data_IF_561176125168
#
_entry.id   IF_561176125168
#
_cell.length_a   1.000
_cell.length_b   1.000
_cell.length_c   1.000
_cell.angle_alpha   90.00
_cell.angle_beta   90.00
_cell.angle_gamma   90.00
#
_symmetry.space_group_name_H-M   'P 1'
#
loop_
_entity.id
_entity.type
_entity.pdbx_description
1 polymer ?
#
# COMPACT_ATOMS: atom_id res chain seq x y z
N UNK A 1 -32.78 -20.53 -20.42
CA UNK A 1 -31.42 -20.91 -19.91
C UNK A 1 -31.27 -20.77 -18.76
N UNK A 2 -31.19 -22.09 -17.82
CA UNK A 2 -30.88 -22.22 -16.96
C UNK A 2 -29.68 -21.67 -16.23
N UNK A 3 -29.77 -20.56 -15.27
CA UNK A 3 -28.56 -20.61 -14.48
C UNK A 3 -27.84 -21.06 -13.96
N UNK A 4 -26.85 -21.48 -14.38
CA UNK A 4 -25.55 -22.70 -14.14
C UNK A 4 -25.33 -22.18 -12.47
N UNK A 5 -25.80 -23.06 -11.32
CA UNK A 5 -25.04 -22.84 -9.95
C UNK A 5 -23.58 -22.68 -9.97
N UNK A 6 -23.23 -21.34 -10.03
CA UNK A 6 -21.94 -20.98 -9.21
C UNK A 6 -21.90 -20.70 -8.23
N UNK A 7 -21.21 -21.02 -7.51
CA UNK A 7 -21.15 -20.46 -6.20
C UNK A 7 -22.20 -19.30 -5.90
N UNK A 8 -22.79 -18.99 -4.97
CA UNK A 8 -23.53 -17.67 -4.92
C UNK A 8 -22.83 -16.85 -3.53
N UNK A 9 -21.68 -16.34 -4.18
CA UNK A 9 -20.80 -15.62 -3.43
C UNK A 9 -21.54 -14.10 -3.14
N UNK A 10 -21.57 -13.07 -2.01
CA UNK A 10 -21.85 -12.40 -2.28
C UNK A 10 -21.59 -11.25 -3.01
N UNK A 11 -22.14 -10.20 -3.29
CA UNK A 11 -21.75 -8.92 -5.01
C UNK A 11 -20.05 -8.52 -4.40
N UNK A 12 -19.32 -8.40 -5.07
CA UNK A 12 -18.16 -7.92 -4.59
C UNK A 12 -18.18 -6.13 -4.69
N UNK A 13 -17.71 -5.45 -3.68
CA UNK A 13 -17.81 -4.02 -3.93
C UNK A 13 -16.95 -3.37 -4.60
N UNK A 14 -17.35 -3.10 -5.80
CA UNK A 14 -16.32 -2.06 -6.60
C UNK A 14 -15.20 -1.21 -5.97
N UNK A 15 -15.28 -0.88 -4.51
CA UNK A 15 -14.38 0.21 -4.09
C UNK A 15 -13.84 -0.77 -3.28
N UNK A 16 -13.80 -1.96 -3.17
CA UNK A 16 -13.35 -2.58 -1.87
C UNK A 16 -11.82 -2.60 -1.74
N UNK A 17 -10.88 -2.44 -3.06
CA UNK A 17 -9.39 -2.20 -2.92
C UNK A 17 -9.08 -0.86 -2.51
N UNK A 18 -9.95 -0.04 -2.74
CA UNK A 18 -10.25 1.61 -1.92
C UNK A 18 -9.80 1.33 -0.72
N UNK A 19 -11.14 0.22 0.02
CA UNK A 19 -10.75 0.42 1.28
C UNK A 19 -10.03 -0.56 1.98
N UNK A 20 -9.49 -1.17 1.25
CA UNK A 20 -8.47 -1.79 1.62
C UNK A 20 -7.10 -1.12 1.90
N UNK A 21 -7.05 -0.15 0.99
CA UNK A 21 -5.78 0.84 0.58
C UNK A 21 -5.78 1.60 1.47
N UNK A 22 -7.53 2.55 1.73
CA UNK A 22 -7.60 3.06 3.14
C UNK A 22 -7.49 2.79 4.47
N UNK A 23 -7.53 1.58 4.92
CA UNK A 23 -6.79 0.61 5.80
C UNK A 23 -5.34 0.51 5.85
N UNK A 24 -4.83 0.27 4.87
CA UNK A 24 -3.48 0.11 5.08
C UNK A 24 -2.60 1.64 5.03
N UNK A 25 -3.13 2.55 4.31
CA UNK A 25 -2.56 3.84 4.29
C UNK A 25 -2.72 4.22 5.89
N UNK A 26 -3.87 4.36 6.91
CA UNK A 26 -4.49 4.49 7.77
C UNK A 26 -3.29 3.94 8.69
N UNK A 27 -3.39 2.80 9.02
CA UNK A 27 -2.19 2.04 9.79
C UNK A 27 -1.19 2.23 9.49
N UNK A 28 -0.58 2.45 8.33
CA UNK A 28 0.97 2.58 8.45
C UNK A 28 1.27 4.03 8.95
N UNK A 29 0.36 5.11 8.34
CA UNK A 29 0.46 6.68 8.72
C UNK A 29 0.46 6.35 10.41
N UNK A 30 -0.36 5.67 10.94
CA UNK A 30 -0.57 5.64 12.53
C UNK A 30 0.48 5.19 13.10
N UNK A 31 1.36 4.04 12.62
CA UNK A 31 2.51 3.16 13.13
C UNK A 31 3.82 4.55 13.19
N UNK A 32 3.57 5.03 11.63
CA UNK A 32 4.85 5.93 11.95
C UNK A 32 4.67 7.54 12.56
N UNK A 33 3.50 7.56 12.94
CA UNK A 33 2.85 9.12 13.49
C UNK A 33 3.77 8.20 15.42
N UNK A 34 2.62 7.30 15.42
CA UNK A 34 2.97 6.97 17.09
C UNK A 34 4.72 7.10 17.71
N UNK A 35 5.37 5.85 15.94
CA UNK A 35 6.90 5.84 16.32
C UNK A 35 7.84 7.54 16.71
N UNK A 36 7.23 8.23 15.77
CA UNK A 36 7.95 9.74 15.92
C UNK A 36 7.37 10.22 16.94
N UNK A 37 5.93 10.02 17.78
CA UNK A 37 5.96 10.83 18.56
C UNK A 37 6.72 10.27 20.03
N UNK A 38 6.60 9.02 20.07
CA UNK A 38 7.75 8.15 20.97
C UNK A 38 8.84 8.28 21.26
N UNK A 39 9.65 9.09 20.00
CA UNK A 39 11.37 9.43 19.95
C UNK A 39 11.12 10.39 20.10
N UNK A 40 10.47 11.47 20.10
CA UNK A 40 10.58 12.94 19.96
C UNK A 40 10.41 12.75 21.79
N UNK A 41 9.46 11.97 22.09
CA UNK A 41 9.26 12.56 23.36
C UNK A 41 9.75 11.53 24.48
N UNK A 42 11.29 10.47 24.40
CA UNK A 42 11.71 9.91 25.09
C UNK A 42 11.07 8.63 25.49
N UNK A 43 10.39 8.17 24.73
CA UNK A 43 9.38 6.54 25.22
C UNK A 43 8.71 6.83 26.57
N UNK A 44 8.32 8.03 26.39
CA UNK A 44 7.53 8.19 27.97
C UNK A 44 6.24 7.16 27.94
N UNK A 45 6.51 6.72 29.47
CA UNK A 45 5.63 5.28 29.83
C UNK A 45 4.59 5.86 30.46
N UNK A 46 3.12 5.96 30.04
CA UNK A 46 2.25 6.32 30.33
C UNK A 46 0.83 5.27 31.02
N UNK A 47 1.09 4.96 32.10
CA UNK A 47 0.93 4.61 33.09
C UNK A 47 2.05 4.41 34.62
N UNK A 48 0.97 4.19 35.91
CA UNK A 48 1.84 4.58 37.09
C UNK A 48 1.24 3.06 37.83
N UNK A 49 2.25 2.96 38.51
CA UNK A 49 1.82 1.47 39.68
C UNK A 49 1.77 0.07 39.50
N UNK A 50 2.15 -0.07 37.26
CA UNK A 50 2.16 -1.79 37.20
C UNK A 50 1.43 -1.61 36.15
N UNK A 51 0.43 -0.55 36.10
CA UNK A 51 -0.62 -0.51 34.88
C UNK A 51 -0.07 0.38 33.86
N UNK A 52 0.43 -0.65 32.54
CA UNK A 52 0.69 0.02 31.78
C UNK A 52 -0.40 0.14 30.61
N UNK A 53 -1.07 1.15 30.43
CA UNK A 53 -2.11 0.94 29.31
C UNK A 53 -1.44 1.39 27.96
N UNK A 54 -1.76 -0.54 27.32
CA UNK A 54 -0.73 -0.28 25.74
C UNK A 54 -1.91 0.06 25.28
N UNK A 55 -1.30 0.85 24.25
CA UNK A 55 -2.30 1.21 22.73
C UNK A 55 -2.60 0.32 22.10
N UNK A 56 -2.34 -1.35 22.90
CA UNK A 56 -2.85 -2.38 21.95
C UNK A 56 -4.08 -2.49 22.19
N UNK A 57 -4.74 -1.89 23.18
CA UNK A 57 -5.89 -1.47 24.05
C UNK A 57 -6.95 -0.66 23.28
N UNK A 58 -6.78 0.26 23.06
CA UNK A 58 -6.89 1.52 22.18
C UNK A 58 -6.88 0.98 20.58
N UNK A 59 -5.50 0.10 20.25
CA UNK A 59 -5.62 0.06 18.87
C UNK A 59 -6.78 -0.90 18.68
N UNK A 60 -7.06 -1.97 19.81
CA UNK A 60 -8.70 -3.03 19.79
C UNK A 60 -9.31 -2.34 19.61
N UNK A 61 -9.74 -1.46 20.41
CA UNK A 61 -11.13 -0.90 20.53
C UNK A 61 -11.37 0.10 19.31
N UNK A 62 -10.48 1.06 18.64
CA UNK A 62 -10.76 1.40 17.31
C UNK A 62 -10.95 0.13 16.06
N UNK A 63 -10.26 -0.55 15.84
CA UNK A 63 -10.94 -1.68 15.24
C UNK A 63 -12.69 -2.27 15.28
N UNK A 64 -12.78 -2.38 16.47
CA UNK A 64 -14.09 -3.08 16.90
C UNK A 64 -15.01 -1.52 16.35
N UNK A 65 -15.00 -0.47 16.35
CA UNK A 65 -15.48 0.10 16.15
C UNK A 65 -15.52 0.80 14.70
N UNK A 66 -14.25 0.64 13.81
CA UNK A 66 -14.10 0.53 12.27
C UNK A 66 -15.02 -0.63 12.13
N UNK A 67 -15.51 -1.76 12.55
CA UNK A 67 -16.13 -3.14 12.02
C UNK A 67 -17.62 -1.99 12.52
N UNK A 68 -17.61 -2.17 13.94
CA UNK A 68 -19.07 -1.65 13.90
C UNK A 68 -19.60 -0.35 13.37
N UNK A 69 -18.63 0.87 12.33
CA UNK A 69 -19.41 1.10 11.70
C UNK A 69 -19.77 0.40 10.15
N UNK A 70 -18.93 -0.27 10.08
CA UNK A 70 -19.14 -1.12 8.80
C UNK A 70 -20.61 -2.33 8.74
N UNK A 71 -20.93 -2.13 10.42
CA UNK A 71 -22.14 -3.32 10.11
C UNK A 71 -23.24 -2.30 10.48
N UNK A 72 -23.11 -0.81 11.31
CA UNK A 72 -24.07 0.02 11.23
C UNK A 72 -24.79 0.71 10.50
N UNK A 73 -24.20 1.43 9.64
CA UNK A 73 -24.26 1.45 8.11
C UNK A 73 -23.79 1.13 7.11
N UNK A 74 -25.08 2.02 6.18
CA UNK A 74 -24.66 1.45 4.66
C UNK A 74 -24.05 2.53 3.70
N UNK A 75 -23.81 1.95 2.64
CA UNK A 75 -22.78 2.75 1.94
C UNK A 75 -21.18 2.91 1.53
N UNK A 76 -20.57 3.18 1.10
CA UNK A 76 -19.27 3.24 0.32
C UNK A 76 -18.37 4.37 1.56
N UNK A 77 -19.36 5.55 1.76
CA UNK A 77 -18.76 6.77 3.21
C UNK A 77 -18.28 5.64 4.20
N UNK A 78 -19.74 4.97 4.69
CA UNK A 78 -19.18 4.41 5.69
C UNK A 78 -18.41 3.48 5.90
N UNK A 79 -18.43 2.39 4.84
CA UNK A 79 -16.98 1.64 4.64
C UNK A 79 -15.94 2.11 4.78
N UNK A 80 -15.37 3.56 4.11
CA UNK A 80 -14.39 3.98 3.87
C UNK A 80 -14.13 4.58 5.51
N UNK A 81 -14.92 4.60 6.19
CA UNK A 81 -14.75 5.83 7.57
C UNK A 81 -14.29 4.38 8.72
N UNK A 82 -15.20 3.17 8.31
CA UNK A 82 -14.78 1.88 9.38
C UNK A 82 -13.32 1.33 8.86
N UNK A 83 -13.11 1.47 7.66
CA UNK A 83 -11.54 1.06 6.86
C UNK A 83 -10.73 1.68 7.56
N UNK A 84 -10.77 3.46 7.63
CA UNK A 84 -9.52 4.42 7.81
C UNK A 84 -9.78 4.34 9.33
N UNK A 85 -10.95 4.29 10.17
CA UNK A 85 -10.82 3.90 11.66
C UNK A 85 -10.32 2.99 12.17
N UNK A 86 -10.81 1.55 11.57
CA UNK A 86 -10.16 -0.37 11.81
C UNK A 86 -8.61 -0.12 11.88
N UNK A 87 -8.24 0.95 10.19
CA UNK A 87 -6.68 1.02 9.78
C UNK A 87 -5.80 1.44 11.12
N UNK A 88 -6.17 2.93 11.38
CA UNK A 88 -5.66 3.62 12.65
C UNK A 88 -5.67 2.45 13.97
N UNK A 89 -6.91 1.73 13.95
CA UNK A 89 -6.61 0.97 15.43
C UNK A 89 -5.93 -0.55 14.96
N UNK A 90 -5.57 -1.01 13.82
CA UNK A 90 -4.83 -1.88 13.35
C UNK A 90 -3.16 -1.21 13.47
N UNK A 91 -2.93 -0.09 13.24
CA UNK A 91 -1.78 0.52 13.14
C UNK A 91 -1.50 0.55 14.56
N UNK A 92 -1.60 1.07 16.02
CA UNK A 92 -1.83 1.40 17.36
C UNK A 92 -1.53 -0.34 18.18
N UNK A 93 -2.38 -1.63 17.56
CA UNK A 93 -2.09 -2.97 17.45
C UNK A 93 -0.87 -3.16 17.45
N UNK A 94 -0.54 -3.07 16.30
CA UNK A 94 0.99 -3.89 15.60
C UNK A 94 1.84 -3.24 15.90
N UNK A 95 1.99 -1.81 16.41
CA UNK A 95 2.88 -1.06 17.15
C UNK A 95 3.98 -2.00 18.09
N UNK A 96 2.86 -2.23 18.65
CA UNK A 96 2.89 -2.74 20.45
C UNK A 96 3.63 -4.30 20.01
N UNK A 97 3.60 -5.18 18.73
CA UNK A 97 3.79 -6.48 18.46
C UNK A 97 4.53 -6.68 19.24
N UNK A 98 6.33 -6.13 19.30
CA UNK A 98 7.39 -6.20 19.57
C UNK A 98 7.54 -7.11 21.25
N UNK A 99 6.24 -6.09 22.59
CA UNK A 99 6.51 -6.39 23.73
C UNK A 99 5.72 -7.88 23.81
N UNK A 100 4.74 -8.51 22.56
CA UNK A 100 4.16 -9.20 23.15
C UNK A 100 4.85 -10.89 22.14
N UNK A 101 5.87 -10.76 21.68
CA UNK A 101 6.63 -11.40 20.83
C UNK A 101 8.01 -12.19 21.79
N UNK A 102 8.36 -11.92 22.45
CA UNK A 102 9.55 -12.02 23.65
C UNK A 102 8.40 -12.36 25.35
N UNK A 103 9.11 -13.40 25.41
CA UNK A 103 8.72 -14.11 26.92
C UNK A 103 9.11 -12.81 28.04
N UNK A 104 9.97 -12.41 27.73
CA UNK A 104 10.37 -10.43 28.88
C UNK A 104 9.67 -9.52 27.92
N UNK A 105 9.00 -8.53 28.33
CA UNK A 105 8.10 -7.41 27.86
C UNK A 105 9.03 -6.43 27.24
N UNK A 106 10.26 -6.84 25.78
CA UNK A 106 10.97 -5.79 25.94
C UNK A 106 10.32 -5.01 24.77
N UNK A 107 10.01 -3.61 25.00
CA UNK A 107 9.94 -2.91 24.21
C UNK A 107 10.66 -2.91 22.48
N UNK A 108 11.54 -3.34 22.81
CA UNK A 108 13.14 -3.39 21.84
C UNK A 108 13.05 -4.71 21.44
N UNK A 109 12.54 -5.30 20.77
CA UNK A 109 12.67 -6.42 20.15
C UNK A 109 12.67 -6.37 18.68
N UNK A 110 13.99 -6.33 18.52
CA UNK A 110 14.64 -5.72 17.18
C UNK A 110 13.53 -6.56 15.83
N UNK A 111 12.89 -7.60 16.10
CA UNK A 111 11.96 -8.34 14.56
C UNK A 111 10.56 -7.74 15.07
N UNK A 112 10.57 -6.68 15.68
CA UNK A 112 9.34 -6.24 15.58
C UNK A 112 8.97 -5.41 14.77
N UNK A 113 9.94 -4.52 14.28
CA UNK A 113 9.71 -3.60 12.42
C UNK A 113 9.80 -4.26 11.54
N UNK A 114 10.46 -5.53 11.62
CA UNK A 114 10.24 -6.63 10.25
C UNK A 114 8.96 -6.83 10.04
N UNK A 115 8.49 -7.24 11.58
CA UNK A 115 7.51 -8.06 11.48
C UNK A 115 5.84 -6.93 10.77
N UNK A 116 6.45 -5.66 11.28
CA UNK A 116 5.09 -4.47 10.90
C UNK A 116 5.47 -4.33 9.75
N UNK A 117 6.65 -4.28 8.71
CA UNK A 117 6.92 -4.11 7.48
C UNK A 117 6.48 -5.34 7.01
N UNK A 118 6.81 -6.46 7.07
CA UNK A 118 6.12 -7.95 6.21
C UNK A 118 4.70 -7.68 6.32
N UNK A 119 3.55 -7.34 7.55
CA UNK A 119 2.34 -7.63 7.41
C UNK A 119 1.89 -5.85 6.64
N UNK A 120 2.73 -5.29 6.97
CA UNK A 120 2.03 -4.37 5.56
C UNK A 120 2.25 -4.22 4.65
N UNK A 121 3.43 -4.82 4.25
CA UNK A 121 3.83 -5.37 2.87
C UNK A 121 2.69 -6.78 1.84
N UNK A 122 2.63 -7.17 3.12
CA UNK A 122 1.42 -8.70 2.54
C UNK A 122 0.04 -7.75 2.34
N UNK A 123 -0.32 -6.97 3.14
CA UNK A 123 -1.52 -6.27 3.11
C UNK A 123 -1.60 -5.56 1.87
N UNK A 124 -0.63 -4.76 1.15
CA UNK A 124 -0.43 -4.04 -0.12
C UNK A 124 -0.52 -5.20 -0.60
N UNK A 125 0.48 -6.21 -1.12
CA UNK A 125 -0.24 -7.15 -1.90
C UNK A 125 -1.14 -7.83 -2.32
N UNK A 126 -2.22 -7.84 -1.11
CA UNK A 126 -3.53 -8.34 -0.96
C UNK A 126 -4.63 -7.48 -1.87
N UNK A 127 -4.11 -5.89 -1.27
CA UNK A 127 -5.02 -4.76 -1.71
C UNK A 127 -4.78 -4.82 -3.36
N UNK A 128 -3.22 -4.93 -4.06
CA UNK A 128 -3.15 -4.82 -5.11
C UNK A 128 -3.56 -6.46 -6.45
N UNK A 129 -3.49 -7.53 -5.27
CA UNK A 129 -4.19 -8.60 -5.95
C UNK A 129 -5.80 -8.57 -6.10
N UNK A 130 -6.56 -7.38 -5.36
CA UNK A 130 -7.81 -7.78 -5.21
C UNK A 130 -8.14 -6.71 -6.39
N UNK A 131 -7.23 -5.52 -6.14
CA UNK A 131 -7.41 -4.74 -7.74
C UNK A 131 -7.09 -4.60 -9.05
N UNK A 132 -6.36 -5.80 -9.35
CA UNK A 132 -6.06 -6.23 -10.74
C UNK A 132 -7.13 -7.70 -10.77
N UNK A 133 -7.34 -8.03 -10.01
CA UNK A 133 -8.73 -9.32 -10.04
C UNK A 133 -10.10 -8.91 -10.17
N UNK A 134 -10.43 -7.99 -9.90
CA UNK A 134 -11.48 -7.56 -9.80
C UNK A 134 -12.08 -7.07 -11.37
N UNK A 135 -12.74 -8.20 -11.98
CA UNK A 135 -13.67 -8.28 -13.23
C UNK A 135 -15.31 -8.23 -12.52
N UNK A 136 -15.82 -7.46 -12.38
CA UNK A 136 -17.26 -7.34 -12.18
C UNK A 136 -18.41 -8.20 -12.97
N UNK A 137 -19.06 -9.11 -12.75
CA UNK A 137 -20.44 -9.76 -13.63
C UNK A 137 -21.18 -8.65 -13.70
N UNK A 138 -22.28 -8.46 -14.66
CA UNK A 138 -22.87 -8.44 -14.85
C UNK A 138 -24.35 -7.65 -13.41
N UNK A 139 -24.17 -8.95 -12.96
CA UNK A 139 -25.44 -8.83 -11.63
C UNK A 139 -24.43 -8.27 -10.48
N UNK A 140 -23.24 -8.14 -10.59
CA UNK A 140 -22.39 -7.65 -9.70
C UNK A 140 -22.47 -5.54 -10.07
N UNK A 141 -21.94 -5.59 -11.03
CA UNK A 141 -22.17 -4.53 -11.79
C UNK A 141 -23.81 -3.95 -11.16
N UNK A 142 -24.54 -4.33 -11.26
CA UNK A 142 -26.51 -3.82 -11.27
C UNK A 142 -26.34 -3.53 -9.67
N UNK A 143 -25.93 -4.96 -8.69
CA UNK A 143 -25.84 -4.66 -7.23
C UNK A 143 -24.86 -3.67 -6.62
N UNK A 144 -23.81 -2.75 -7.28
CA UNK A 144 -22.83 -1.84 -7.00
C UNK A 144 -23.74 -0.76 -6.95
N UNK A 145 -24.55 -0.48 -8.45
CA UNK A 145 -25.25 0.56 -8.81
C UNK A 145 -26.31 0.95 -7.61
N UNK A 146 -27.00 -0.06 -7.46
CA UNK A 146 -28.22 -0.31 -6.18
C UNK A 146 -27.32 -0.18 -4.86
N UNK A 147 -26.34 0.06 -4.79
CA UNK A 147 -25.41 0.12 -3.40
C UNK A 147 -25.40 1.86 -3.83
N UNK A 148 -24.75 1.98 -4.51
CA UNK A 148 -24.92 3.27 -4.88
C UNK A 148 -26.31 4.93 -4.84
N UNK A 149 -27.51 4.16 -5.22
CA UNK A 149 -28.39 4.61 -4.79
C UNK A 149 -28.65 4.63 -3.85
N UNK A 150 -28.58 3.51 -2.72
CA UNK A 150 -29.15 3.44 -1.12
C UNK A 150 -28.29 4.06 -0.39
N UNK A 151 -27.20 4.77 -0.66
CA UNK A 151 -26.30 5.47 -0.09
C UNK A 151 -26.03 7.08 -0.42
N UNK A 152 -27.38 7.18 -1.19
CA UNK A 152 -27.59 8.59 -1.96
C UNK A 152 -28.40 9.20 -1.29
N UNK A 153 -30.06 8.07 -1.01
CA UNK A 153 -30.92 8.20 -0.34
C UNK A 153 -30.76 9.36 0.49
N UNK A 154 -29.78 9.92 1.69
CA UNK A 154 -30.04 10.62 2.73
C UNK A 154 -28.75 11.75 2.54
N UNK A 155 -28.03 11.47 1.53
CA UNK A 155 -27.22 12.69 1.10
C UNK A 155 -26.94 13.58 -0.10
N UNK A 156 -28.24 12.62 -1.00
CA UNK A 156 -27.69 13.36 -2.41
C UNK A 156 -26.47 12.91 -3.05
N UNK A 157 -26.38 12.80 -4.59
CA UNK A 157 -25.17 12.29 -4.96
C UNK A 157 -24.61 13.36 -6.21
N UNK A 158 -23.54 13.34 -6.81
CA UNK A 158 -22.90 14.21 -7.26
C UNK A 158 -22.79 13.36 -8.86
N UNK A 159 -23.35 14.54 -9.71
CA UNK A 159 -23.49 14.43 -10.98
C UNK A 159 -22.67 12.98 -11.46
N UNK A 160 -20.82 13.42 -11.34
CA UNK A 160 -19.95 12.05 -11.78
C UNK A 160 -20.21 10.55 -11.32
N UNK A 161 -21.08 10.90 -9.55
CA UNK A 161 -21.64 9.55 -9.55
C UNK A 161 -22.85 9.01 -10.30
N UNK A 162 -23.79 10.03 -10.69
CA UNK A 162 -25.03 9.59 -11.08
C UNK A 162 -24.68 8.70 -12.54
N UNK A 163 -23.22 9.55 -13.25
CA UNK A 163 -22.65 8.80 -14.50
C UNK A 163 -22.21 7.48 -14.35
N UNK A 164 -21.53 7.63 -13.43
CA UNK A 164 -20.94 5.97 -13.25
C UNK A 164 -21.97 5.35 -12.83
N UNK A 165 -22.42 5.15 -11.96
CA UNK A 165 -23.91 4.56 -11.70
C UNK A 165 -24.46 4.37 -13.03
N UNK A 166 -25.40 4.98 -13.70
CA UNK A 166 -25.37 4.60 -15.21
C UNK A 166 -24.49 3.92 -16.10
N UNK A 167 -23.37 4.19 -15.76
CA UNK A 167 -22.23 3.00 -16.88
C UNK A 167 -22.38 1.38 -16.55
N UNK A 168 -22.79 1.89 -15.04
CA UNK A 168 -22.53 0.35 -14.32
C UNK A 168 -23.56 -0.30 -15.10
N UNK A 169 -24.37 -0.13 -15.76
CA UNK A 169 -25.93 -0.65 -15.63
C UNK A 169 -25.77 -0.85 -16.97
N UNK A 170 -24.93 -0.48 -17.85
CA UNK A 170 -25.24 -0.38 -19.17
C UNK A 170 -24.91 -2.02 -19.44
N UNK A 171 -25.94 -2.38 -20.76
CA UNK A 171 -25.92 -3.88 -21.17
C UNK A 171 -26.75 -5.37 -20.19
N UNK A 172 -27.45 -4.58 -19.15
CA UNK A 172 -27.61 -5.29 -17.93
C UNK A 172 -29.16 -5.14 -19.10
N UNK A 173 -29.59 -5.22 -19.74
CA UNK A 173 -31.04 -4.91 -20.57
C UNK A 173 -31.82 -3.62 -20.12
N UNK A 174 -33.29 -3.39 -20.85
CA UNK A 174 -33.86 -1.95 -21.82
C UNK A 174 -34.38 -1.63 -19.17
N UNK A 175 -34.83 -2.95 -19.31
CA UNK A 175 -36.01 -3.13 -18.03
C UNK A 175 -35.25 -2.66 -16.49
N UNK A 176 -33.89 -2.94 -16.75
CA UNK A 176 -33.13 -2.61 -15.56
C UNK A 176 -32.32 -1.80 -15.82
N UNK A 177 -31.87 -1.14 -16.75
CA UNK A 177 -31.49 0.10 -17.44
C UNK A 177 -32.58 1.41 -16.79
N UNK A 178 -33.45 0.99 -17.05
CA UNK A 178 -34.95 2.15 -16.29
C UNK A 178 -35.46 2.55 -15.53
N UNK A 179 -35.00 1.00 -14.60
CA UNK A 179 -35.58 0.89 -13.07
C UNK A 179 -34.91 1.68 -12.35
N UNK A 180 -33.33 1.55 -12.91
CA UNK A 180 -32.23 1.86 -12.09
C UNK A 180 -32.11 3.63 -12.37
N UNK A 181 -32.41 4.08 -13.76
CA UNK A 181 -32.24 5.45 -13.77
C UNK A 181 -33.50 6.34 -13.26
N UNK A 182 -34.90 5.65 -12.77
CA UNK A 182 -35.70 6.31 -12.41
C UNK A 182 -35.42 5.89 -10.82
N UNK A 183 -35.03 5.51 -10.55
CA UNK A 183 -34.68 5.18 -8.97
C UNK A 183 -33.50 6.66 -8.68
N UNK A 184 -32.31 6.58 -9.70
CA UNK A 184 -31.50 7.90 -9.95
C UNK A 184 -32.49 8.85 -9.46
N UNK A 185 -33.73 9.27 -10.50
CA UNK A 185 -34.02 10.17 -10.70
C UNK A 185 -34.94 10.82 -9.43
N UNK A 186 -35.25 10.11 -8.82
CA UNK A 186 -36.04 9.85 -7.16
C UNK A 186 -34.45 10.18 -6.01
N UNK A 187 -33.45 10.39 -6.46
CA UNK A 187 -32.22 10.89 -5.15
C UNK A 187 -31.74 12.04 -5.45
N UNK A 188 -31.73 13.22 -4.35
CA UNK A 188 -31.75 14.18 -4.61
C UNK A 188 -29.80 14.76 -5.31
N UNK A 189 -29.63 15.41 -5.98
CA UNK A 189 -28.54 16.25 -6.29
C UNK A 189 -27.42 16.48 -5.23
N UNK A 190 -26.18 16.72 -4.94
CA UNK A 190 -25.57 16.88 -4.31
C UNK A 190 -24.68 17.83 -5.27
N UNK A 191 -24.61 18.67 -4.59
CA UNK A 191 -22.83 19.69 -4.86
C UNK A 191 -21.26 19.05 -4.88
N UNK A 192 -20.67 19.03 -5.31
CA UNK A 192 -19.43 18.23 -5.31
C UNK A 192 -18.52 19.51 -4.13
N UNK A 193 -18.49 19.18 -2.95
CA UNK A 193 -17.45 19.78 -1.80
C UNK A 193 -16.50 20.74 -2.23
N UNK A 194 -16.63 22.15 -1.87
CA UNK A 194 -15.62 22.85 -3.16
C UNK A 194 -14.66 22.91 -2.77
N UNK A 195 -13.44 23.26 -3.56
CA UNK A 195 -11.73 22.97 -3.87
C UNK A 195 -11.30 23.63 -2.55
N UNK A 196 -11.13 22.50 -1.86
CA UNK A 196 -10.27 23.23 -0.88
C UNK A 196 -8.66 23.90 -1.63
N UNK A 197 -8.41 24.95 -0.60
CA UNK A 197 -7.24 26.07 -1.04
C UNK A 197 -5.86 24.89 -1.06
N UNK A 198 -5.59 24.13 -0.73
CA UNK A 198 -4.92 23.19 -0.85
C UNK A 198 -4.69 22.14 -2.28
N UNK A 199 -5.81 22.00 -2.82
CA UNK A 199 -5.72 21.09 -3.76
C UNK A 199 -5.34 21.82 -5.40
N UNK A 200 -5.10 23.22 -5.71
CA UNK A 200 -4.17 23.32 -6.11
C UNK A 200 -2.57 23.30 -6.33
N UNK A 201 -2.11 23.42 -4.80
CA UNK A 201 -0.87 23.04 -4.20
C UNK A 201 -0.27 22.06 -4.63
N UNK A 202 -1.32 21.05 -4.28
CA UNK A 202 -1.39 19.27 -4.39
C UNK A 202 -1.39 18.71 -5.75
N UNK A 203 -1.84 19.67 -6.82
CA UNK A 203 -1.41 19.22 -8.46
C UNK A 203 -0.76 20.16 -8.75
N UNK A 204 0.28 21.00 -8.60
CA UNK A 204 0.81 21.42 -8.73
C UNK A 204 2.56 20.55 -8.40
N UNK A 205 2.31 20.09 -7.09
CA UNK A 205 3.45 19.23 -6.48
C UNK A 205 3.21 17.91 -7.70
N UNK A 206 2.32 17.36 -7.64
CA UNK A 206 2.11 16.30 -8.76
C UNK A 206 2.47 16.44 -9.74
N UNK A 207 2.05 17.23 -10.42
CA UNK A 207 2.51 17.78 -11.75
C UNK A 207 4.64 18.12 -11.72
N UNK A 208 4.88 19.07 -10.76
CA UNK A 208 6.13 18.96 -10.47
C UNK A 208 7.13 17.08 -10.56
N UNK A 209 6.77 16.59 -9.57
CA UNK A 209 7.50 15.45 -9.69
C UNK A 209 7.02 14.08 -10.37
N UNK A 210 5.51 14.76 -11.18
CA UNK A 210 5.85 14.05 -12.86
C UNK A 210 6.69 14.11 -13.71
N UNK A 211 7.13 15.81 -13.60
CA UNK A 211 8.30 15.95 -14.39
C UNK A 211 9.25 15.46 -13.95
N UNK A 212 9.90 15.78 -12.92
CA UNK A 212 11.01 14.81 -12.31
C UNK A 212 11.10 13.59 -12.79
N UNK A 213 10.04 12.65 -12.01
CA UNK A 213 10.38 11.34 -12.09
C UNK A 213 10.37 10.93 -14.25
N UNK A 214 10.06 11.43 -14.93
CA UNK A 214 10.03 11.72 -16.18
C UNK A 214 11.14 12.11 -17.02
N UNK A 215 12.25 12.84 -15.29
CA UNK A 215 13.66 14.01 -16.31
C UNK A 215 14.48 12.68 -17.22
N UNK A 216 15.21 12.96 -18.23
CA UNK A 216 15.69 11.82 -18.63
C UNK A 216 17.60 11.81 -17.94
N UNK A 217 18.05 12.63 -16.82
CA UNK A 217 18.89 12.66 -15.76
C UNK A 217 18.56 11.68 -14.84
N UNK A 218 17.34 11.81 -14.36
CA UNK A 218 16.62 11.13 -13.04
C UNK A 218 16.84 9.78 -13.83
N UNK A 219 16.23 9.76 -14.59
CA UNK A 219 16.09 8.06 -15.29
C UNK A 219 17.46 7.43 -15.21
N UNK A 220 18.74 8.45 -15.69
CA UNK A 220 20.04 7.43 -15.47
C UNK A 220 20.56 7.51 -14.52
N UNK A 221 19.95 8.50 -13.46
CA UNK A 221 20.63 8.53 -11.87
C UNK A 221 20.24 7.11 -11.95
N UNK A 222 18.82 7.09 -11.82
CA UNK A 222 18.28 5.79 -10.92
C UNK A 222 19.13 4.55 -11.39
N UNK A 223 19.29 4.45 -13.49
CA UNK A 223 19.57 3.39 -13.71
C UNK A 223 21.04 2.88 -12.65
N UNK A 224 21.80 4.28 -13.18
CA UNK A 224 23.25 3.69 -12.46
C UNK A 224 22.90 3.26 -10.87
N UNK A 225 22.26 3.77 -9.96
CA UNK A 225 22.18 3.49 -9.10
C UNK A 225 21.83 2.10 -8.59
N UNK A 226 21.12 1.58 -9.38
CA UNK A 226 20.31 0.61 -9.10
C UNK A 226 20.89 -0.75 -9.54
N UNK A 227 22.39 -0.08 -10.77
CA UNK A 227 23.17 -1.08 -10.72
C UNK A 227 24.35 -1.34 -9.62
N UNK A 228 24.75 0.14 -9.61
CA UNK A 228 25.86 0.65 -8.80
C UNK A 228 25.67 -0.16 -7.57
N UNK A 229 24.54 0.27 -6.41
CA UNK A 229 24.34 -0.12 -4.95
C UNK A 229 24.34 -1.62 -4.62
N UNK A 230 23.59 -2.34 -5.17
CA UNK A 230 23.27 -3.77 -5.30
C UNK A 230 25.02 -4.25 -4.91
N UNK A 231 25.72 -4.35 -6.05
CA UNK A 231 27.33 -4.82 -6.31
C UNK A 231 28.11 -4.09 -5.27
N UNK A 232 28.11 -2.92 -4.45
CA UNK A 232 28.83 -2.30 -3.98
C UNK A 232 28.42 -3.06 -2.58
N UNK A 233 27.05 -3.26 -2.06
CA UNK A 233 26.67 -3.90 -0.83
C UNK A 233 27.41 -5.45 -1.17
N UNK A 234 27.21 -6.06 -2.31
CA UNK A 234 27.39 -7.84 -2.43
C UNK A 234 29.04 -7.63 -1.68
N UNK A 235 29.77 -6.85 -2.68
CA UNK A 235 30.92 -6.30 -2.36
C UNK A 235 31.53 -5.86 -1.35
N UNK A 236 30.80 -4.85 -0.10
CA UNK A 236 31.19 -4.53 1.34
C UNK A 236 31.18 -6.11 1.92
N UNK A 237 30.01 -7.02 1.86
CA UNK A 237 29.82 -8.04 3.06
C UNK A 237 30.73 -9.30 2.31
N UNK A 238 31.46 -9.44 1.13
CA UNK A 238 32.58 -10.35 0.70
C UNK A 238 34.00 -9.73 1.61
N UNK A 239 34.35 -8.18 1.40
CA UNK A 239 35.01 -7.85 2.21
C UNK A 239 34.86 -8.05 3.73
N UNK A 240 34.07 -7.91 4.45
CA UNK A 240 34.06 -8.02 5.84
C UNK A 240 33.90 -9.83 6.09
N UNK A 241 33.26 -10.59 5.72
CA UNK A 241 34.07 -11.38 5.26
C UNK A 241 35.02 -12.12 5.18
N UNK A 242 35.70 -11.79 4.37
CA UNK A 242 37.64 -11.95 4.14
C UNK A 242 38.41 -11.50 5.55
N UNK A 243 37.81 -9.97 5.81
CA UNK A 243 38.35 -9.37 7.24
C UNK A 243 37.66 -10.11 8.45
N UNK A 244 37.03 -11.38 8.91
CA UNK A 244 36.70 -11.67 10.29
C UNK A 244 36.11 -10.61 11.11
N UNK A 245 35.26 -9.40 9.88
CA UNK A 245 34.64 -8.82 10.91
C UNK A 245 32.87 -9.08 11.06
N UNK A 246 33.37 -10.02 10.02
CA UNK A 246 31.30 -10.68 10.13
C UNK A 246 31.39 -11.25 11.59
N UNK A 247 32.08 -12.26 12.62
CA UNK A 247 31.68 -12.23 13.37
C UNK A 247 31.51 -11.73 14.60
N UNK A 248 31.92 -10.44 14.82
CA UNK A 248 31.44 -9.52 15.71
C UNK A 248 29.98 -8.92 14.75
N UNK A 249 29.30 -9.35 14.92
CA UNK A 249 27.61 -9.33 14.08
C UNK A 249 26.92 -9.94 14.54
N UNK A 250 26.24 -9.35 15.70
CA UNK A 250 24.99 -9.92 16.27
C UNK A 250 24.34 -10.82 15.66
N UNK A 251 23.81 -10.33 14.25
CA UNK A 251 22.69 -10.63 13.94
C UNK A 251 22.85 -10.91 12.73
N UNK A 252 23.86 -12.16 12.46
CA UNK A 252 23.98 -12.92 10.97
C UNK A 252 23.12 -13.44 10.33
N UNK A 253 21.92 -13.77 10.54
CA UNK A 253 20.74 -14.13 9.77
C UNK A 253 20.12 -12.87 9.43
N UNK A 254 19.95 -11.93 10.00
CA UNK A 254 19.48 -10.94 9.14
C UNK A 254 20.50 -10.25 8.19
N UNK A 255 21.50 -10.18 8.54
CA UNK A 255 22.81 -9.61 7.24
C UNK A 255 22.72 -10.91 5.93
N UNK A 256 22.82 -11.94 6.19
CA UNK A 256 22.11 -13.20 5.18
C UNK A 256 21.26 -12.80 4.47
N UNK A 257 20.01 -12.44 5.19
CA UNK A 257 18.41 -11.98 4.41
C UNK A 257 18.82 -11.09 3.52
N UNK A 258 19.51 -10.01 3.75
CA UNK A 258 19.69 -8.53 3.20
C UNK A 258 21.06 -8.64 1.69
N UNK A 259 21.46 -9.81 2.18
CA UNK A 259 22.48 -10.14 1.50
C UNK A 259 22.27 -10.78 0.24
N UNK A 260 21.74 -11.69 0.21
CA UNK A 260 20.53 -13.07 -0.52
C UNK A 260 20.19 -11.98 -1.64
N UNK A 261 18.83 -11.27 -0.80
CA UNK A 261 18.59 -9.96 -1.50
C UNK A 261 18.72 -8.72 -2.23
N UNK A 262 20.23 -8.66 -1.60
CA UNK A 262 20.74 -7.56 -2.69
C UNK A 262 21.30 -8.71 -3.70
N UNK A 263 22.32 -9.70 -3.88
CA UNK A 263 22.53 -10.54 -4.65
C UNK A 263 21.63 -10.73 -5.64
N UNK A 264 20.98 -11.19 -5.82
CA UNK A 264 19.36 -10.87 -6.55
C UNK A 264 19.19 -9.88 -7.40
N UNK A 265 19.23 -9.22 -6.68
CA UNK A 265 18.92 -7.33 -6.80
C UNK A 265 20.13 -7.16 -7.80
N UNK A 266 21.78 -7.62 -7.87
CA UNK A 266 22.53 -6.87 -8.52
C UNK A 266 22.99 -8.19 -9.90
N UNK A 267 22.29 -9.29 -9.39
CA UNK A 267 22.14 -10.02 -11.29
C UNK A 267 21.21 -9.34 -11.86
N UNK A 268 20.10 -9.39 -11.06
CA UNK A 268 19.04 -8.30 -12.19
C UNK A 268 19.28 -7.38 -12.78
N UNK A 269 20.21 -6.49 -12.02
CA UNK A 269 20.56 -5.18 -12.65
C UNK A 269 21.55 -5.13 -13.32
N UNK A 270 22.23 -6.03 -13.45
CA UNK A 270 23.67 -6.28 -14.14
C UNK A 270 22.87 -7.09 -15.54
N UNK A 271 22.25 -7.51 -15.30
CA UNK A 271 21.32 -8.03 -16.46
C UNK A 271 20.30 -6.95 -17.31
N UNK A 272 19.66 -6.18 -16.55
CA UNK A 272 19.16 -5.29 -16.94
C UNK A 272 20.11 -4.11 -17.39
N UNK A 273 20.95 -3.69 -16.96
CA UNK A 273 21.88 -2.98 -17.97
C UNK A 273 22.19 -3.27 -18.90
N UNK A 274 23.07 -4.56 -18.73
CA UNK A 274 23.21 -5.44 -20.93
C UNK A 274 22.20 -5.42 -21.69
N UNK A 275 20.73 -5.50 -20.98
CA UNK A 275 19.98 -5.57 -22.06
C UNK A 275 19.32 -3.49 -22.48
N UNK A 276 19.36 -3.15 -21.49
CA UNK A 276 19.03 -1.62 -21.95
C UNK A 276 19.70 -0.67 -23.32
N UNK A 277 20.32 -1.78 -24.03
CA UNK A 277 21.28 -1.46 -25.55
C UNK A 277 20.48 -2.17 -26.21
N UNK A 278 19.81 -3.06 -26.28
CA UNK A 278 19.15 -4.27 -27.34
C UNK A 278 17.18 -3.88 -27.37
N UNK A 279 17.06 -4.51 -25.53
CA UNK A 279 14.92 -4.53 -25.38
C UNK A 279 15.43 -3.71 -24.00
N UNK A 280 14.81 -1.86 -24.09
CA UNK A 280 15.14 -1.59 -23.47
C UNK A 280 13.30 -1.64 -22.41
N UNK A 281 12.47 -1.74 -23.10
CA UNK A 281 11.29 -2.59 -21.91
C UNK A 281 11.64 -3.61 -20.98
N UNK A 282 12.39 -4.83 -21.88
CA UNK A 282 12.62 -5.88 -21.10
C UNK A 282 13.37 -5.17 -19.75
N UNK A 283 14.70 -4.42 -20.18
CA UNK A 283 15.79 -3.67 -19.30
C UNK A 283 14.89 -3.53 -17.77
N UNK A 284 13.80 -2.77 -18.10
CA UNK A 284 13.55 -1.57 -16.89
C UNK A 284 11.86 -2.87 -16.20
N UNK A 285 11.41 -4.21 -17.19
CA UNK A 285 10.94 -4.91 -16.66
C UNK A 285 11.75 -5.62 -15.18
N UNK A 286 12.87 -5.34 -16.03
CA UNK A 286 13.79 -6.73 -14.93
C UNK A 286 14.18 -5.74 -13.40
N UNK A 287 14.54 -4.40 -14.00
CA UNK A 287 14.60 -3.21 -12.75
C UNK A 287 13.27 -3.10 -11.88
N UNK A 288 12.16 -3.34 -12.72
CA UNK A 288 11.26 -3.31 -11.52
C UNK A 288 11.07 -4.61 -10.55
N UNK A 289 11.41 -5.93 -11.49
CA UNK A 289 11.56 -6.69 -10.48
C UNK A 289 12.81 -6.93 -9.34
N UNK A 290 13.73 -6.49 -9.81
CA UNK A 290 14.66 -6.41 -8.75
C UNK A 290 14.15 -5.59 -7.51
N UNK A 291 13.72 -4.24 -7.74
CA UNK A 291 13.34 -3.39 -6.57
C UNK A 291 12.06 -3.93 -5.76
N UNK A 292 11.11 -4.86 -6.54
CA UNK A 292 9.57 -5.73 -5.78
C UNK A 292 10.59 -6.49 -5.09
N UNK A 293 11.81 -7.32 -5.28
CA UNK A 293 12.23 -8.62 -4.41
C UNK A 293 12.49 -7.77 -3.15
N UNK A 294 13.62 -6.68 -3.70
CA UNK A 294 14.33 -6.57 -2.61
C UNK A 294 13.00 -5.17 -1.90
N UNK A 295 11.83 -4.77 -2.07
CA UNK A 295 10.85 -4.28 -0.85
C UNK A 295 10.52 -5.55 -0.66
N UNK A 296 10.12 -6.58 -1.09
CA UNK A 296 9.48 -7.76 -0.63
C UNK A 296 10.13 -8.58 0.94
N UNK A 297 11.61 -8.66 0.61
CA UNK A 297 12.26 -9.43 1.12
C UNK A 297 13.47 -8.71 1.63
N UNK A 298 13.67 -7.52 0.89
CA UNK A 298 15.54 -7.08 1.45
C UNK A 298 15.13 -6.22 2.60
N UNK A 299 13.77 -5.42 2.44
CA UNK A 299 13.53 -4.65 3.40
C UNK A 299 13.28 -5.64 5.23
N UNK A 300 12.92 -6.44 4.90
CA UNK A 300 12.06 -7.12 5.69
C UNK A 300 13.58 -6.67 6.64
N UNK A 301 14.33 -7.61 6.12
CA UNK A 301 15.68 -7.64 6.85
C UNK A 301 16.37 -6.23 7.40
N UNK A 302 16.27 -5.18 6.29
CA UNK A 302 16.79 -4.17 6.74
C UNK A 302 15.90 -3.39 7.85
N UNK A 303 14.87 -3.62 8.18
CA UNK A 303 13.90 -3.15 9.43
C UNK A 303 14.27 -3.64 10.71
N UNK A 304 15.22 -4.95 10.41
CA UNK A 304 15.53 -5.63 11.65
C UNK A 304 16.55 -4.64 12.04
N UNK A 305 17.90 -4.64 11.62
CA UNK A 305 19.27 -3.80 11.69
C UNK A 305 18.96 -2.19 12.15
N UNK A 306 17.99 -1.76 10.88
CA UNK A 306 18.00 -0.44 10.40
C UNK A 306 17.19 0.46 11.49
N UNK A 307 16.12 -0.04 11.46
CA UNK A 307 14.67 0.32 12.03
C UNK A 307 13.86 1.43 11.33
N UNK A 308 13.98 2.62 12.20
CA UNK A 308 13.67 3.99 11.66
C UNK A 308 14.34 4.05 10.02
N UNK A 309 15.59 3.89 10.20
CA UNK A 309 16.21 4.42 9.51
C UNK A 309 16.09 3.36 7.64
N UNK A 310 15.49 2.13 8.33
CA UNK A 310 14.62 1.92 6.98
C UNK A 310 13.56 2.65 6.03
N UNK A 311 13.14 3.32 7.35
CA UNK A 311 11.83 4.18 6.85
C UNK A 311 12.63 4.79 5.63
N UNK A 312 13.74 5.77 5.78
CA UNK A 312 14.50 6.73 4.99
C UNK A 312 14.66 5.51 3.30
N UNK A 313 15.30 4.28 3.26
CA UNK A 313 15.67 3.63 2.18
C UNK A 313 14.54 3.34 1.88
N UNK A 314 13.39 2.67 2.27
CA UNK A 314 11.68 2.67 1.82
C UNK A 314 11.30 3.57 0.83
N UNK A 315 11.32 4.49 1.29
CA UNK A 315 11.03 6.30 0.62
C UNK A 315 11.74 6.60 -0.38
N UNK A 316 13.20 5.80 -0.70
CA UNK A 316 14.27 5.96 -1.58
C UNK A 316 13.87 4.74 -2.85
N UNK A 317 13.71 3.78 -2.19
CA UNK A 317 13.32 2.37 -3.52
C UNK A 317 11.97 2.93 -3.83
N UNK A 318 10.77 3.05 -2.91
CA UNK A 318 8.93 3.42 -3.72
C UNK A 318 9.63 4.30 -4.91
N UNK A 319 10.67 5.77 -4.69
CA UNK A 319 10.64 6.39 -4.89
C UNK A 319 11.49 5.85 -6.76
N UNK A 320 12.45 4.93 -6.46
CA UNK A 320 13.19 4.10 -7.69
C UNK A 320 11.61 3.39 -8.35
N UNK A 321 11.01 3.03 -8.22
CA UNK A 321 10.02 1.95 -8.34
C UNK A 321 9.20 2.77 -9.57
N UNK A 322 8.75 4.20 -8.42
CA UNK A 322 7.71 4.87 -9.35
C UNK A 322 8.56 5.31 -10.55
N UNK A 323 10.35 6.00 -10.75
CA UNK A 323 10.37 6.22 -12.00
C UNK A 323 10.80 5.14 -13.22
N UNK A 324 11.57 3.65 -12.39
CA UNK A 324 11.43 2.46 -13.68
C UNK A 324 10.05 2.24 -13.98
N UNK A 325 8.41 2.21 -13.10
CA UNK A 325 7.73 2.37 -13.85
C UNK A 325 6.51 2.99 -14.13
N UNK A 326 7.25 4.31 -14.30
CA UNK A 326 7.04 5.25 -15.28
C UNK A 326 7.39 5.14 -16.70
N UNK A 327 9.10 4.81 -16.69
CA UNK A 327 9.65 4.82 -17.72
C UNK A 327 9.73 3.37 -18.80
N UNK A 328 9.12 2.52 -17.69
CA UNK A 328 8.68 0.87 -17.85
C UNK A 328 6.85 0.81 -19.21
N UNK A 329 6.43 2.14 -18.60
CA UNK A 329 5.31 2.68 -19.30
C UNK A 329 5.17 3.25 -20.99
N UNK A 330 6.10 4.01 -20.31
CA UNK A 330 6.75 4.99 -21.61
C UNK A 330 7.04 4.10 -23.00
N UNK A 331 8.23 3.19 -22.42
CA UNK A 331 9.10 2.56 -23.49
C UNK A 331 7.86 1.43 -23.79
N UNK A 332 6.94 1.06 -23.44
CA UNK A 332 5.82 -0.32 -24.00
C UNK A 332 5.16 0.98 -24.93
N UNK A 333 4.69 1.88 -24.96
CA UNK A 333 4.11 2.70 -25.07
C UNK A 333 4.87 3.26 -26.82
N UNK A 334 5.98 3.03 -26.62
CA UNK A 334 7.10 4.05 -27.30
C UNK A 334 6.83 2.64 -29.19
N UNK A 335 6.85 0.77 -28.20
CA UNK A 335 7.44 0.47 -29.23
C UNK A 335 5.80 -0.61 -29.66
N UNK A 336 4.64 0.05 -29.51
CA UNK A 336 3.66 -1.13 -29.99
C UNK A 336 2.45 0.60 -30.31
#
# INVERSE_FOLDING_TARGET
MSPSRRRRLPPRAVEAAGYLQGFVLAGVATVLVTRAYLRATGYPQIGGGGLHIAHVLWGGLLMAVGLGVALVFLGGAARMAGAIVGGTGFGLFIDEVGKFVTAGTDYFYRPAASIIYAVFALLVVITQAVRDRMTLTSGERVANALDTVVGGVGRGLTDRRRVTTLRMVRGAGPEVEYAVSQLLDAVPRREPPPRRFWQPWLARLRAGAVRLIRARWVVALVVVYLVVEPVVNVGSVLVDGVTGRLDEVREWGAVLGVSAAALVAAVLGVRAAFLLRHDRAGAFRLFKLALLVNLLFGQIFNFTVNQFGAVATLAVDLFLLAVVTGEHRRVRAEAG
#
